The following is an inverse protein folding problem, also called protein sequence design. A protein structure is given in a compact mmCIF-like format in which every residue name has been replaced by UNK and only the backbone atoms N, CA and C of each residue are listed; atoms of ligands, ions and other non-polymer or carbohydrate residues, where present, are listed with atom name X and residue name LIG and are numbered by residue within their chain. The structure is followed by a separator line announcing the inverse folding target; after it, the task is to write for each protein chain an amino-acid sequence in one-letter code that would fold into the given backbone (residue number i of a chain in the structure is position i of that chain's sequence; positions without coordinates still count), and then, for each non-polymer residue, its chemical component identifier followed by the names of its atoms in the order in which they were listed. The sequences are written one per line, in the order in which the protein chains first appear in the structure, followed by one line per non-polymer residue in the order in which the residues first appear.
data_IF_608260114954
#
_entry.id   IF_608260114954
#
_cell.length_a   1.000
_cell.length_b   1.000
_cell.length_c   1.000
_cell.angle_alpha   90.00
_cell.angle_beta   90.00
_cell.angle_gamma   90.00
#
_symmetry.space_group_name_H-M   'P 1'
#
loop_
_entity.id
_entity.type
_entity.pdbx_description
1 polymer ?
#
# COMPACT_ATOMS: atom_id res chain seq x y z
N UNK A 1 24.17 -43.15 -42.16
CA UNK A 1 25.27 -43.05 -43.56
C UNK A 1 26.34 -42.17 -42.03
N UNK A 2 27.49 -42.38 -41.90
CA UNK A 2 28.61 -41.82 -41.59
C UNK A 2 29.34 -41.18 -42.18
N UNK A 3 29.95 -40.12 -41.01
CA UNK A 3 31.02 -39.43 -41.66
C UNK A 3 31.68 -38.42 -40.80
N UNK A 4 31.72 -38.05 -39.85
CA UNK A 4 33.47 -38.38 -39.65
C UNK A 4 34.39 -36.84 -38.91
N UNK A 5 34.80 -36.65 -37.98
CA UNK A 5 35.43 -35.15 -37.08
C UNK A 5 36.49 -34.72 -38.50
N UNK A 6 36.41 -33.48 -37.90
CA UNK A 6 38.18 -33.39 -37.84
C UNK A 6 38.25 -32.10 -36.82
N UNK A 7 38.86 -32.13 -35.56
CA UNK A 7 39.75 -31.04 -34.53
C UNK A 7 40.85 -30.26 -35.48
N UNK A 8 40.94 -29.24 -35.21
CA UNK A 8 42.45 -28.28 -35.12
C UNK A 8 42.35 -27.28 -34.45
N UNK A 9 43.39 -28.13 -33.63
CA UNK A 9 44.39 -27.51 -32.40
C UNK A 9 45.55 -26.41 -32.63
N UNK A 10 45.58 -25.05 -32.81
CA UNK A 10 46.91 -24.76 -32.91
C UNK A 10 47.20 -23.61 -31.60
N UNK A 11 48.55 -23.96 -31.10
CA UNK A 11 49.02 -23.17 -29.86
C UNK A 11 49.84 -22.21 -30.63
N UNK A 12 50.40 -20.50 -29.42
CA UNK A 12 51.70 -20.05 -29.65
C UNK A 12 51.50 -19.07 -28.60
N UNK A 13 51.78 -19.27 -27.58
CA UNK A 13 53.14 -18.72 -26.66
C UNK A 13 53.90 -16.88 -27.15
N UNK A 14 54.25 -16.58 -25.96
CA UNK A 14 55.33 -15.51 -26.20
C UNK A 14 54.79 -14.34 -25.21
N UNK A 15 54.97 -13.58 -24.82
CA UNK A 15 56.07 -13.18 -23.99
C UNK A 15 55.92 -12.23 -22.81
N UNK A 16 56.60 -12.38 -21.54
CA UNK A 16 56.86 -11.38 -20.53
C UNK A 16 57.71 -10.13 -20.56
N UNK A 17 56.96 -9.12 -20.61
CA UNK A 17 58.15 -8.19 -19.66
C UNK A 17 57.77 -7.29 -18.84
N UNK A 18 58.52 -7.94 -17.19
CA UNK A 18 58.65 -6.72 -16.10
C UNK A 18 59.55 -5.21 -16.04
N UNK A 19 58.71 -4.52 -15.82
CA UNK A 19 59.52 -2.96 -15.60
C UNK A 19 59.10 -2.55 -14.06
N UNK A 20 59.88 -3.28 -13.16
CA UNK A 20 60.01 -2.31 -11.62
C UNK A 20 60.50 -0.77 -12.07
N UNK A 21 59.60 0.11 -11.60
CA UNK A 21 60.56 1.32 -10.33
C UNK A 21 59.63 2.26 -10.11
N UNK A 22 59.64 2.27 -8.62
CA UNK A 22 59.54 3.41 -8.09
C UNK A 22 58.37 3.46 -7.00
N UNK A 23 59.19 3.32 -5.97
CA UNK A 23 58.31 4.11 -4.43
C UNK A 23 58.79 5.71 -4.64
N UNK A 24 57.76 6.27 -4.35
CA UNK A 24 57.64 7.32 -3.49
C UNK A 24 56.55 7.40 -2.18
N UNK A 25 57.44 7.42 -1.14
CA UNK A 25 56.79 7.83 -0.18
C UNK A 25 55.81 9.05 0.46
N UNK A 26 54.70 9.16 -0.32
CA UNK A 26 53.77 10.50 0.48
C UNK A 26 53.13 9.88 1.40
N UNK A 27 53.55 10.38 2.71
CA UNK A 27 52.46 10.70 3.94
C UNK A 27 51.38 11.51 3.86
N UNK A 28 50.18 10.19 3.46
CA UNK A 28 49.08 10.90 3.76
C UNK A 28 48.66 11.12 4.98
N UNK A 29 48.44 12.66 5.78
CA UNK A 29 47.17 12.80 6.83
C UNK A 29 46.56 12.42 6.67
N UNK A 30 45.80 11.27 8.19
CA UNK A 30 44.30 10.68 7.63
C UNK A 30 43.56 12.10 8.27
N UNK A 31 42.79 13.10 6.85
CA UNK A 31 42.42 13.30 6.30
C UNK A 31 40.88 12.70 7.42
N UNK A 32 40.41 13.17 8.27
CA UNK A 32 38.61 13.09 8.62
C UNK A 32 37.71 13.53 7.26
N UNK A 33 37.57 12.55 6.12
CA UNK A 33 36.43 12.91 5.12
C UNK A 33 35.16 12.51 5.99
N UNK A 34 34.73 13.22 6.45
CA UNK A 34 33.20 13.10 6.19
C UNK A 34 32.91 12.63 5.13
N UNK A 35 32.33 11.14 5.60
CA UNK A 35 31.36 10.86 3.62
C UNK A 35 30.24 11.26 3.99
N UNK A 36 29.94 12.01 3.03
CA UNK A 36 28.78 12.86 2.45
C UNK A 36 28.44 11.74 1.78
N UNK A 37 27.63 10.98 2.51
CA UNK A 37 26.13 9.89 1.89
C UNK A 37 26.00 10.34 0.52
N UNK A 38 26.31 9.56 -0.46
CA UNK A 38 25.65 10.06 -1.88
C UNK A 38 24.28 10.48 -1.81
N UNK A 39 23.84 12.04 -1.63
CA UNK A 39 22.76 12.84 -1.85
C UNK A 39 21.53 11.98 -2.67
N UNK A 40 20.91 11.40 -2.17
CA UNK A 40 20.05 10.82 -2.70
C UNK A 40 19.29 11.88 -4.27
N UNK A 41 19.33 11.77 -4.98
CA UNK A 41 18.65 11.95 -6.26
C UNK A 41 17.27 12.15 -6.75
N UNK A 42 17.36 10.63 -5.90
CA UNK A 42 15.28 10.32 -6.19
C UNK A 42 14.54 9.28 -5.53
N UNK A 43 13.70 9.66 -4.96
CA UNK A 43 12.37 8.41 -3.86
C UNK A 43 11.32 8.33 -4.70
N UNK A 44 10.98 6.94 -4.97
CA UNK A 44 10.30 6.17 -5.47
C UNK A 44 8.39 6.04 -4.67
N UNK A 45 7.75 6.67 -4.82
CA UNK A 45 6.08 6.11 -3.70
C UNK A 45 5.52 5.39 -4.91
N UNK A 46 4.77 4.58 -4.52
CA UNK A 46 3.77 3.88 -4.36
C UNK A 46 2.33 4.43 -4.66
N UNK A 47 1.54 4.22 -5.21
CA UNK A 47 -0.11 4.36 -4.35
C UNK A 47 -0.67 3.90 -5.20
N UNK A 48 -1.96 4.27 -4.84
CA UNK A 48 -3.47 3.48 -5.77
C UNK A 48 -4.52 4.24 -6.29
N UNK A 49 -4.71 4.66 -7.17
CA UNK A 49 -5.72 5.27 -7.92
C UNK A 49 -6.97 5.14 -7.10
N UNK A 50 -7.43 5.57 -5.84
CA UNK A 50 -8.41 5.67 -5.46
C UNK A 50 -8.53 6.35 -4.47
N UNK A 51 -9.81 6.65 -4.06
CA UNK A 51 -10.46 7.54 -2.64
C UNK A 51 -9.83 7.24 -1.82
N UNK A 52 -9.13 6.36 -0.98
CA UNK A 52 -9.06 5.85 -0.08
C UNK A 52 -7.90 6.30 0.27
N UNK A 53 -6.79 6.68 -1.66
CA UNK A 53 -5.09 7.15 -0.97
C UNK A 53 -5.40 8.45 -1.70
N UNK A 54 -6.46 9.20 -1.22
CA UNK A 54 -6.57 11.08 -1.49
C UNK A 54 -5.21 11.62 -1.20
N UNK A 55 -4.92 11.56 0.20
CA UNK A 55 -3.50 12.04 0.53
C UNK A 55 -2.60 11.92 -0.26
N UNK A 56 -2.17 10.97 -1.10
CA UNK A 56 -1.17 10.67 -2.29
C UNK A 56 -1.45 11.72 -3.50
N UNK A 57 -2.96 11.18 -3.82
CA UNK A 57 -3.37 11.78 -5.01
C UNK A 57 -2.79 13.55 -4.88
N UNK A 58 -3.73 14.18 -3.97
CA UNK A 58 -3.55 15.31 -3.43
C UNK A 58 -2.01 16.25 -3.28
N UNK A 59 -1.42 15.63 -2.48
CA UNK A 59 -0.25 15.22 -2.41
C UNK A 59 0.72 15.86 -3.59
N UNK A 60 1.01 14.54 -4.62
CA UNK A 60 0.99 14.74 -6.24
C UNK A 60 0.78 16.29 -6.58
N UNK A 61 -0.82 16.23 -6.82
CA UNK A 61 -1.18 17.13 -7.81
C UNK A 61 -0.99 18.90 -7.21
N UNK A 62 -0.75 18.67 -5.86
CA UNK A 62 -0.67 20.36 -4.74
C UNK A 62 1.01 20.38 -5.38
N UNK A 63 1.88 19.37 -5.62
CA UNK A 63 3.25 19.71 -5.32
C UNK A 63 3.69 19.61 -4.02
N UNK A 64 2.92 19.33 -3.16
CA UNK A 64 3.24 19.07 -1.60
C UNK A 64 4.52 18.13 -0.86
N UNK A 65 4.80 17.19 -1.76
CA UNK A 65 5.83 16.17 -1.49
C UNK A 65 6.80 16.61 -2.27
N UNK A 66 6.81 17.22 -3.59
CA UNK A 66 8.06 17.93 -4.24
C UNK A 66 8.51 19.31 -3.37
N UNK A 67 7.78 19.71 -3.00
CA UNK A 67 7.81 21.06 -2.28
C UNK A 67 8.40 21.04 -1.10
N UNK A 68 8.40 19.39 -0.19
CA UNK A 68 8.97 18.98 1.12
C UNK A 68 10.09 18.19 0.83
N UNK A 69 10.28 17.73 -0.50
CA UNK A 69 11.88 17.02 -0.70
C UNK A 69 12.78 18.16 -1.70
N UNK A 70 12.38 19.00 -2.08
CA UNK A 70 13.52 20.29 -2.55
C UNK A 70 14.00 19.84 -3.73
N UNK A 71 15.41 19.28 -3.71
CA UNK A 71 16.41 19.10 -4.87
C UNK A 71 15.97 16.94 -5.02
N UNK A 72 15.19 16.46 -3.74
CA UNK A 72 15.06 14.97 -4.32
C UNK A 72 13.84 15.08 -5.31
N UNK A 73 14.37 14.18 -6.58
CA UNK A 73 12.90 13.98 -7.60
C UNK A 73 12.26 12.60 -7.05
N UNK A 74 10.74 13.28 -6.85
CA UNK A 74 9.74 12.16 -6.40
C UNK A 74 9.52 11.29 -7.91
N UNK A 75 9.33 10.23 -7.54
CA UNK A 75 9.37 9.32 -9.04
C UNK A 75 7.98 8.46 -8.35
N UNK A 76 7.02 8.44 -8.95
CA UNK A 76 5.91 7.67 -8.42
C UNK A 76 5.30 5.90 -9.20
N UNK A 77 4.81 5.50 -8.56
CA UNK A 77 4.09 4.24 -9.53
C UNK A 77 3.00 3.15 -8.96
N UNK A 78 1.67 3.65 -9.45
CA UNK A 78 0.63 3.46 -9.66
C UNK A 78 0.23 1.69 -9.70
N UNK A 79 -0.38 1.53 -8.13
CA UNK A 79 -0.50 -0.27 -8.47
C UNK A 79 -1.99 -0.44 -8.16
N UNK A 80 -2.52 -1.53 -8.84
CA UNK A 80 -3.72 -1.95 -8.50
C UNK A 80 -4.31 -2.76 -7.45
N UNK A 81 -3.59 -3.21 -6.89
CA UNK A 81 -3.38 -3.88 -4.96
C UNK A 81 -2.30 -4.01 -4.32
N UNK A 82 -2.77 -4.43 -3.01
CA UNK A 82 -0.80 -4.38 -1.99
C UNK A 82 -0.57 -4.99 -2.44
N UNK A 83 -0.23 -6.62 -2.25
CA UNK A 83 0.55 -8.00 -2.96
C UNK A 83 1.80 -7.23 -3.94
N UNK A 84 0.71 -6.67 -5.12
CA UNK A 84 1.59 -5.92 -6.62
C UNK A 84 2.67 -5.24 -5.96
N UNK A 85 2.12 -3.97 -4.63
CA UNK A 85 3.18 -3.24 -4.50
C UNK A 85 4.27 -3.38 -3.34
N UNK A 86 3.97 -4.35 -2.40
CA UNK A 86 4.83 -5.31 -1.80
C UNK A 86 5.87 -6.06 -2.55
N UNK A 87 5.63 -6.79 -3.91
CA UNK A 87 6.67 -7.65 -4.77
C UNK A 87 7.57 -6.42 -5.46
N UNK A 88 7.05 -4.87 -5.48
CA UNK A 88 8.19 -3.83 -6.44
C UNK A 88 8.97 -3.14 -4.46
N UNK A 89 8.12 -2.85 -3.99
CA UNK A 89 8.96 -2.55 -2.54
C UNK A 89 9.72 -3.78 -2.07
N UNK A 90 9.51 -4.69 -2.48
CA UNK A 90 10.63 -5.95 -2.00
C UNK A 90 11.96 -6.26 -2.92
N UNK A 91 11.57 -5.80 -4.29
CA UNK A 91 12.68 -5.62 -5.39
C UNK A 91 13.55 -4.50 -5.34
N UNK A 92 13.37 -3.64 -4.55
CA UNK A 92 13.89 -2.08 -4.68
C UNK A 92 13.64 -1.27 -5.66
N UNK A 93 12.11 -1.43 -6.53
CA UNK A 93 11.53 -0.76 -7.17
C UNK A 93 10.80 0.45 -7.30
N UNK A 94 10.12 0.61 -5.78
CA UNK A 94 9.58 1.56 -4.94
C UNK A 94 10.43 1.92 -3.55
N UNK A 95 10.55 2.95 -2.85
CA UNK A 95 10.90 3.18 -1.48
C UNK A 95 10.06 3.17 -0.49
N UNK A 96 8.84 3.65 -0.62
CA UNK A 96 7.67 3.70 -0.07
C UNK A 96 6.06 3.57 -0.66
N UNK A 97 5.56 3.21 -0.09
CA UNK A 97 3.95 2.69 -0.37
C UNK A 97 2.77 3.52 0.10
N UNK A 98 1.95 4.21 0.08
CA UNK A 98 0.50 3.96 0.41
C UNK A 98 0.18 2.51 0.26
N UNK A 99 -0.50 2.17 0.92
CA UNK A 99 -1.26 0.57 1.14
C UNK A 99 -2.24 0.47 2.16
N UNK A 100 -2.64 -0.56 2.40
CA UNK A 100 -3.27 -1.33 2.93
C UNK A 100 -2.38 -2.02 4.01
N UNK A 101 -2.98 -2.31 5.39
CA UNK A 101 -2.74 -2.62 6.42
C UNK A 101 -1.96 -3.99 6.25
N UNK A 102 -3.24 -5.00 5.28
CA UNK A 102 -2.81 -6.72 5.51
C UNK A 102 -1.72 -6.90 4.57
N UNK A 103 -1.46 -6.45 3.56
CA UNK A 103 -0.01 -6.46 3.03
C UNK A 103 0.94 -6.18 3.71
N UNK A 104 0.59 -4.64 4.37
CA UNK A 104 2.21 -4.35 5.12
C UNK A 104 2.27 -5.46 6.31
N UNK A 105 1.37 -5.85 7.33
CA UNK A 105 1.41 -7.28 8.21
C UNK A 105 2.22 -7.85 7.48
N UNK A 106 1.54 -8.79 6.39
CA UNK A 106 2.05 -9.72 5.51
C UNK A 106 3.74 -9.76 5.09
N UNK A 107 4.13 -8.60 4.38
CA UNK A 107 5.59 -8.85 4.49
C UNK A 107 6.19 -8.53 5.72
N UNK A 108 6.03 -7.73 6.82
CA UNK A 108 6.71 -7.87 7.93
C UNK A 108 7.06 -9.32 8.65
N UNK A 109 5.98 -9.85 8.66
CA UNK A 109 5.95 -11.23 9.59
C UNK A 109 7.00 -12.05 8.36
N UNK A 110 6.58 -12.47 7.56
CA UNK A 110 7.09 -13.35 6.41
C UNK A 110 8.80 -12.81 6.24
N UNK A 111 9.31 -11.45 6.08
CA UNK A 111 10.78 -11.10 6.59
C UNK A 111 11.26 -11.09 8.07
N UNK A 112 10.56 -11.20 8.92
CA UNK A 112 11.28 -11.40 10.50
C UNK A 112 11.08 -10.24 10.40
N UNK A 113 10.77 -9.40 10.19
CA UNK A 113 10.36 -7.66 10.86
C UNK A 113 11.33 -6.86 10.25
N UNK A 114 11.64 -7.36 8.84
CA UNK A 114 13.26 -6.31 8.34
C UNK A 114 12.83 -6.13 7.02
N UNK A 115 11.55 -6.00 6.00
CA UNK A 115 11.08 -5.34 4.98
C UNK A 115 11.10 -3.72 5.28
N UNK A 116 10.09 -3.80 5.98
CA UNK A 116 9.49 -1.89 5.84
C UNK A 116 8.66 -1.70 7.30
N UNK A 117 8.74 -0.55 7.39
CA UNK A 117 7.90 0.10 8.19
C UNK A 117 6.26 0.57 8.25
N UNK A 118 5.27 0.90 9.32
CA UNK A 118 4.44 1.62 8.85
C UNK A 118 4.99 2.70 9.54
N UNK A 119 4.63 4.26 9.15
CA UNK A 119 5.52 5.33 9.35
C UNK A 119 3.94 6.88 9.62
N UNK A 120 2.71 6.44 9.12
CA UNK A 120 1.84 7.27 8.98
C UNK A 120 0.24 6.33 8.87
N UNK A 121 -0.47 6.99 9.27
CA UNK A 121 -1.93 6.40 8.82
C UNK A 121 -1.69 7.57 7.33
N UNK A 122 -3.18 7.10 7.15
CA UNK A 122 -3.39 7.87 5.45
C UNK A 122 -5.31 7.75 5.33
N UNK A 123 -5.93 6.85 5.71
CA UNK A 123 -7.08 7.08 5.52
C UNK A 123 -7.79 5.83 6.56
N UNK A 124 -8.93 5.84 7.40
CA UNK A 124 -9.56 5.06 7.93
C UNK A 124 -11.06 5.21 7.19
N UNK A 125 -11.80 4.04 7.15
CA UNK A 125 -13.00 3.69 6.98
C UNK A 125 -12.59 3.81 5.30
N UNK A 126 -14.41 3.40 4.27
CA UNK A 126 -14.62 3.30 3.13
C UNK A 126 -14.47 2.33 2.31
N UNK A 127 -14.59 1.04 3.34
CA UNK A 127 -14.66 -0.11 2.72
C UNK A 127 -16.05 -0.77 2.87
N UNK A 128 -16.61 -1.75 1.83
CA UNK A 128 -18.23 -2.22 2.87
C UNK A 128 -18.36 -3.85 1.59
N UNK A 129 -18.91 -4.69 2.25
CA UNK A 129 -19.46 -5.45 0.69
C UNK A 129 -20.72 -4.84 0.35
N UNK A 130 -20.47 -5.12 -0.75
CA UNK A 130 -22.10 -4.50 -1.41
C UNK A 130 -22.34 -5.82 -2.38
N UNK A 131 -23.93 -6.14 -2.72
CA UNK A 131 -23.89 -7.42 -3.31
C UNK A 131 -25.49 -6.37 -4.46
N UNK A 132 -25.65 -7.72 -5.28
CA UNK A 132 -26.91 -7.54 -6.17
C UNK A 132 -28.45 -7.62 -5.23
N UNK A 133 -29.59 -7.33 -5.85
CA UNK A 133 -31.08 -7.46 -5.19
C UNK A 133 -31.35 -8.61 -4.79
N UNK A 134 -30.35 -9.79 -5.01
CA UNK A 134 -31.06 -10.87 -4.94
C UNK A 134 -30.42 -11.70 -3.09
N UNK A 135 -29.45 -10.41 -3.05
CA UNK A 135 -29.14 -11.13 -1.50
C UNK A 135 -29.53 -9.46 -0.78
N UNK A 136 -30.22 -10.28 0.54
CA UNK A 136 -30.89 -9.30 1.41
C UNK A 136 -30.57 -9.57 2.94
N UNK A 137 -30.04 -10.97 3.34
CA UNK A 137 -29.16 -10.90 4.32
C UNK A 137 -27.82 -12.07 4.02
N UNK A 138 -27.46 -12.05 5.18
CA UNK A 138 -26.30 -12.94 5.34
C UNK A 138 -26.30 -14.20 4.68
N UNK A 139 -27.65 -14.89 5.33
CA UNK A 139 -28.44 -16.24 4.85
C UNK A 139 -27.64 -16.70 3.37
N UNK A 140 -28.10 -15.32 1.85
CA UNK A 140 -28.69 -15.51 0.89
C UNK A 140 -27.01 -15.80 0.53
N UNK A 141 -26.01 -15.38 0.91
CA UNK A 141 -24.51 -15.85 0.51
C UNK A 141 -24.28 -16.81 0.36
N UNK A 142 -24.81 -18.07 0.51
CA UNK A 142 -24.75 -19.36 0.39
C UNK A 142 -24.38 -19.80 -1.23
N UNK A 143 -23.54 -20.14 -1.71
CA UNK A 143 -23.43 -20.58 -3.68
C UNK A 143 -23.17 -19.34 -4.13
N UNK A 144 -22.97 -18.25 -3.61
CA UNK A 144 -22.31 -16.64 -4.09
C UNK A 144 -21.16 -17.10 -4.65
N UNK A 145 -21.11 -15.67 -5.56
CA UNK A 145 -19.83 -15.60 -5.87
C UNK A 145 -19.29 -13.88 -5.95
N UNK A 146 -18.37 -14.03 -4.79
CA UNK A 146 -18.13 -12.52 -3.88
C UNK A 146 -16.63 -12.02 -4.34
N UNK A 147 -16.35 -10.67 -5.19
CA UNK A 147 -15.03 -10.35 -5.83
C UNK A 147 -14.34 -9.83 -4.28
N UNK A 148 -12.96 -9.67 -4.42
CA UNK A 148 -11.88 -8.99 -3.78
C UNK A 148 -11.16 -8.49 -4.59
N UNK A 149 -10.06 -7.73 -4.11
CA UNK A 149 -9.13 -6.84 -5.11
C UNK A 149 -7.81 -7.51 -5.50
N UNK A 150 -7.57 -8.50 -4.85
CA UNK A 150 -6.48 -9.43 -4.68
C UNK A 150 -6.04 -10.35 -3.35
N UNK A 151 -6.25 -11.17 -3.30
CA UNK A 151 -5.85 -13.01 -2.79
C UNK A 151 -4.69 -11.95 -1.69
N UNK A 152 -5.00 -11.83 0.03
CA UNK A 152 -4.59 -11.41 1.04
C UNK A 152 -4.42 -10.05 0.79
N UNK A 153 -5.42 -8.97 0.35
CA UNK A 153 -5.21 -7.76 0.09
C UNK A 153 -6.15 -7.15 1.55
N UNK A 154 -6.51 -6.49 1.49
CA UNK A 154 -7.14 -6.03 3.11
C UNK A 154 -8.58 -6.79 2.95
N UNK A 155 -9.25 -6.39 1.68
CA UNK A 155 -10.20 -6.29 1.82
C UNK A 155 -10.80 -7.60 1.44
N UNK A 156 -9.97 -8.31 1.53
CA UNK A 156 -10.04 -10.13 0.85
C UNK A 156 -10.03 -10.88 2.34
N UNK A 157 -8.81 -10.37 3.32
CA UNK A 157 -9.31 -10.85 4.30
C UNK A 157 -10.04 -10.37 5.26
N UNK A 158 -10.79 -8.70 5.34
CA UNK A 158 -11.98 -8.70 5.83
C UNK A 158 -12.93 -9.58 4.91
N UNK A 159 -13.57 -9.77 4.34
CA UNK A 159 -14.66 -11.08 3.70
C UNK A 159 -14.27 -12.21 4.39
N UNK A 160 -13.45 -12.51 4.01
CA UNK A 160 -13.07 -14.41 4.79
C UNK A 160 -13.04 -14.30 6.00
N UNK A 161 -12.26 -13.64 6.73
CA UNK A 161 -12.65 -13.44 8.43
C UNK A 161 -14.02 -13.14 8.72
N UNK A 162 -14.65 -12.08 8.43
CA UNK A 162 -15.84 -11.97 8.44
C UNK A 162 -17.21 -13.38 8.40
N UNK A 163 -16.76 -13.97 7.02
CA UNK A 163 -17.71 -15.08 6.11
C UNK A 163 -17.38 -16.14 7.34
N UNK A 164 -16.07 -16.29 8.22
CA UNK A 164 -15.96 -17.53 8.52
C UNK A 164 -16.49 -17.48 10.53
N UNK A 165 -16.38 -16.12 10.79
CA UNK A 165 -17.31 -15.14 11.84
C UNK A 165 -18.86 -15.64 11.83
N UNK A 166 -19.32 -15.68 11.09
CA UNK A 166 -20.57 -16.01 10.19
C UNK A 166 -20.66 -17.69 10.27
N UNK A 167 -19.68 -18.19 9.80
CA UNK A 167 -20.22 -20.14 9.80
C UNK A 167 -20.01 -20.34 8.63
N UNK A 168 -19.41 -19.60 7.46
CA UNK A 168 -19.37 -19.71 5.97
C UNK A 168 -17.76 -20.22 5.88
N UNK A 169 -17.71 -22.10 5.06
CA UNK A 169 -16.49 -22.06 4.47
C UNK A 169 -15.81 -21.59 3.44
N UNK A 170 -14.48 -21.03 3.35
CA UNK A 170 -14.49 -20.28 2.17
C UNK A 170 -12.53 -20.97 2.03
N UNK A 171 -12.34 -20.99 0.81
CA UNK A 171 -11.13 -21.48 0.26
C UNK A 171 -10.19 -20.31 -0.09
N UNK A 172 -8.95 -20.41 -0.31
CA UNK A 172 -7.84 -19.46 -0.58
C UNK A 172 -7.53 -20.15 -2.11
N UNK A 173 -8.09 -21.29 -2.45
CA UNK A 173 -7.94 -21.75 -4.25
C UNK A 173 -9.67 -21.87 -4.40
N UNK A 174 -10.23 -21.30 -4.02
CA UNK A 174 -11.63 -21.12 -4.55
C UNK A 174 -12.32 -22.27 -4.11
N UNK A 175 -13.63 -22.22 -4.07
CA UNK A 175 -15.20 -22.65 -3.28
C UNK A 175 -14.75 -22.52 -2.03
N UNK A 176 -16.04 -23.30 -1.58
CA UNK A 176 -16.09 -23.20 0.16
C UNK A 176 -17.71 -23.18 -0.21
N UNK A 177 -18.24 -22.53 1.06
CA UNK A 177 -20.02 -22.16 0.89
C UNK A 177 -20.17 -21.12 -0.22
N UNK A 178 -19.34 -19.56 0.11
CA UNK A 178 -19.28 -19.00 -1.23
C UNK A 178 -17.48 -18.35 -1.46
N UNK A 179 -18.18 -18.86 -2.90
CA UNK A 179 -16.80 -18.26 -3.71
C UNK A 179 -16.02 -17.10 -3.50
N UNK A 180 -14.85 -17.01 -3.47
CA UNK A 180 -14.20 -15.69 -3.03
C UNK A 180 -13.54 -15.76 -4.24
N UNK A 181 -13.22 -14.80 -5.70
CA UNK A 181 -12.99 -14.45 -6.28
C UNK A 181 -11.90 -13.25 -6.45
N UNK A 182 -11.04 -13.22 -6.08
CA UNK A 182 -9.76 -12.44 -6.51
C UNK A 182 -10.03 -11.26 -7.84
N UNK A 183 -10.02 -10.33 -7.92
CA UNK A 183 -10.55 -9.75 -9.27
C UNK A 183 -10.08 -7.84 -9.16
N UNK A 184 -9.27 -7.26 -10.45
CA UNK A 184 -8.91 -6.33 -10.57
C UNK A 184 -10.29 -5.06 -9.81
N UNK A 185 -10.31 -4.62 -9.32
CA UNK A 185 -11.45 -3.53 -9.24
C UNK A 185 -12.14 -2.78 -10.22
N UNK A 186 -11.56 -2.44 -11.69
CA UNK A 186 -12.35 -1.91 -12.73
C UNK A 186 -12.86 -2.92 -13.21
N UNK A 187 -12.52 -4.68 -12.99
CA UNK A 187 -12.73 -5.69 -13.71
C UNK A 187 -14.13 -5.77 -12.81
N UNK A 188 -13.99 -5.98 -11.52
CA UNK A 188 -15.55 -6.24 -10.86
C UNK A 188 -16.65 -5.87 -11.09
N UNK A 189 -16.48 -4.17 -11.67
CA UNK A 189 -17.51 -3.53 -11.61
C UNK A 189 -18.03 -4.12 -13.22
N UNK A 190 -17.60 -4.61 -13.78
CA UNK A 190 -17.86 -4.73 -15.09
C UNK A 190 -18.22 -6.22 -15.26
N UNK A 191 -17.86 -7.07 -14.77
CA UNK A 191 -18.14 -8.70 -14.29
C UNK A 191 -19.45 -8.57 -13.32
N UNK A 192 -20.00 -7.75 -12.37
CA UNK A 192 -20.75 -7.34 -11.50
C UNK A 192 -21.84 -6.67 -12.56
N UNK A 193 -21.78 -5.78 -13.14
CA UNK A 193 -22.67 -5.50 -14.60
C UNK A 193 -23.29 -6.22 -15.50
N UNK A 194 -22.39 -7.34 -15.47
CA UNK A 194 -22.66 -8.46 -16.61
C UNK A 194 -23.82 -9.78 -16.29
N UNK A 195 -23.82 -9.41 -14.45
CA UNK A 195 -23.95 -10.68 -13.42
C UNK A 195 -23.11 -12.02 -13.38
N UNK A 196 -22.11 -11.58 -13.52
CA UNK A 196 -20.95 -12.70 -13.27
C UNK A 196 -20.33 -13.08 -12.02
N UNK A 197 -20.68 -11.86 -11.15
CA UNK A 197 -20.38 -11.49 -9.89
C UNK A 197 -21.73 -11.30 -8.66
N UNK A 198 -22.43 -11.83 -8.22
CA UNK A 198 -23.23 -11.61 -6.73
C UNK A 198 -22.84 -10.12 -6.21
N UNK A 199 -21.29 -9.95 -5.77
CA UNK A 199 -20.79 -9.00 -4.81
C UNK A 199 -19.99 -8.76 -5.29
N UNK A 200 -19.00 -7.59 -4.61
CA UNK A 200 -17.66 -7.81 -4.07
C UNK A 200 -17.75 -6.70 -2.55
N UNK A 201 -16.21 -7.34 -1.59
CA UNK A 201 -16.14 -6.51 -0.62
C UNK A 201 -15.06 -5.23 -1.47
N UNK A 202 -14.97 -4.23 -1.11
CA UNK A 202 -13.96 -3.64 -1.77
C UNK A 202 -13.62 -2.38 -1.31
N UNK A 203 -12.82 -1.04 -1.39
CA UNK A 203 -12.39 -0.15 -1.20
C UNK A 203 -13.23 1.04 -2.16
N UNK A 204 -13.63 2.30 -1.25
CA UNK A 204 -13.52 3.60 -1.86
C UNK A 204 -12.65 4.32 -3.24
N UNK A 205 -13.17 4.01 -4.42
CA UNK A 205 -14.69 5.05 -4.82
C UNK A 205 -15.36 3.72 -5.54
N UNK A 206 -14.38 2.41 -5.15
CA UNK A 206 -15.18 1.21 -6.07
C UNK A 206 -16.81 0.64 -5.78
N UNK A 207 -16.76 0.84 -4.27
CA UNK A 207 -17.69 0.87 -3.51
C UNK A 207 -19.22 1.63 -4.21
N UNK A 208 -18.79 2.81 -4.05
CA UNK A 208 -20.15 4.11 -4.10
C UNK A 208 -19.88 3.39 -6.10
N UNK A 209 -19.12 3.16 -6.95
CA UNK A 209 -19.47 2.94 -8.35
C UNK A 209 -20.40 1.86 -8.73
N UNK A 210 -19.74 0.47 -7.53
CA UNK A 210 -21.11 -0.40 -7.94
C UNK A 210 -22.54 -0.46 -7.77
N UNK A 211 -23.02 0.55 -6.50
CA UNK A 211 -24.02 1.21 -5.81
C UNK A 211 -24.42 2.44 -6.93
N UNK A 212 -23.90 3.26 -7.54
CA UNK A 212 -24.31 3.99 -7.75
C UNK A 212 -24.68 3.90 -9.81
N UNK A 213 -22.99 3.34 -10.20
CA UNK A 213 -23.48 2.56 -11.80
C UNK A 213 -24.08 1.52 -12.13
N UNK A 214 -23.75 0.47 -10.73
CA UNK A 214 -24.16 -1.03 -11.33
C UNK A 214 -25.19 -1.59 -10.35
N UNK A 215 -26.10 -0.48 -9.31
CA UNK A 215 -27.23 -0.99 -8.63
C UNK A 215 -26.65 -1.76 -7.72
N UNK A 216 -25.87 -1.97 -7.00
CA UNK A 216 -25.32 -2.72 -5.89
C UNK A 216 -25.96 -2.00 -4.91
N UNK A 217 -26.45 -3.21 -3.35
CA UNK A 217 -26.49 -1.94 -2.02
C UNK A 217 -25.21 -2.39 -1.37
N UNK A 218 -25.52 -2.04 -0.27
CA UNK A 218 -24.58 -2.40 0.64
C UNK A 218 -24.77 -3.49 1.61
N UNK A 219 -24.55 -4.30 2.14
CA UNK A 219 -24.88 -5.48 2.81
C UNK A 219 -24.49 -5.45 4.54
N UNK A 220 -22.59 -5.10 4.18
CA UNK A 220 -22.01 -4.98 5.55
C UNK A 220 -21.17 -3.59 5.03
N UNK A 221 -21.19 -3.05 5.92
CA UNK A 221 -20.37 -1.56 6.03
C UNK A 221 -19.25 -1.73 7.23
N UNK A 222 -18.51 -2.46 7.07
CA UNK A 222 -16.99 -2.33 7.50
C UNK A 222 -16.89 -1.63 8.68
N UNK A 223 -17.23 -0.79 8.71
CA UNK A 223 -16.95 0.63 9.99
C UNK A 223 -17.95 -0.25 11.11
N UNK A 224 -18.90 -0.93 11.30
CA UNK A 224 -19.95 -1.72 11.85
C UNK A 224 -18.74 -2.66 12.34
N UNK A 225 -17.98 -2.91 12.09
CA UNK A 225 -17.35 -4.11 12.34
C UNK A 225 -16.32 -3.80 13.33
N UNK A 226 -15.81 -2.57 13.45
CA UNK A 226 -14.96 -1.90 14.60
C UNK A 226 -15.04 -1.47 15.24
N UNK A 227 -14.59 -1.08 16.48
CA UNK A 227 -14.95 0.09 17.64
C UNK A 227 -14.86 1.19 17.19
N UNK A 228 -16.25 2.05 17.86
CA UNK A 228 -15.91 3.22 17.32
C UNK A 228 -16.07 3.84 15.34
N UNK A 229 -16.16 2.73 14.48
CA UNK A 229 -16.35 2.94 13.21
C UNK A 229 -14.55 2.95 12.84
N UNK A 230 -14.02 3.27 13.69
CA UNK A 230 -12.19 3.25 13.17
C UNK A 230 -11.35 1.92 12.77
N UNK A 231 -11.57 1.61 11.92
CA UNK A 231 -10.53 0.99 11.23
C UNK A 231 -9.29 1.38 10.25
N UNK A 232 -7.78 1.06 9.61
CA UNK A 232 -7.26 1.91 9.07
C UNK A 232 -7.68 1.26 7.30
N UNK A 233 -7.91 1.55 6.31
CA UNK A 233 -7.83 1.36 5.12
C UNK A 233 -6.66 1.63 4.44
N UNK A 234 -5.78 2.76 4.79
CA UNK A 234 -4.60 2.99 3.82
C UNK A 234 -3.41 3.56 5.17
N UNK A 235 -2.10 3.06 4.63
CA UNK A 235 -1.62 3.51 5.82
C UNK A 235 -0.16 3.80 4.89
N UNK A 236 1.12 4.83 5.34
CA UNK A 236 1.96 4.91 4.26
C UNK A 236 3.38 3.84 5.08
N UNK A 237 3.72 3.10 4.41
CA UNK A 237 5.13 1.94 4.45
C UNK A 237 5.65 2.54 4.03
N UNK A 238 7.10 2.53 4.40
CA UNK A 238 8.63 2.56 4.09
C UNK A 238 9.93 1.32 4.29
N UNK A 239 9.95 1.22 2.91
CA UNK A 239 11.40 0.13 3.09
C UNK A 239 12.09 0.65 4.25
N UNK A 240 12.55 -0.47 5.50
CA UNK A 240 13.54 -0.11 6.79
C UNK A 240 15.01 -0.35 6.33
N UNK A 241 16.02 -0.50 5.25
CA UNK A 241 17.03 -0.12 4.70
C UNK A 241 16.95 1.10 4.23
N UNK A 242 16.20 1.96 3.17
CA UNK A 242 15.74 2.61 2.58
C UNK A 242 15.67 4.05 4.02
N UNK A 243 14.48 3.71 5.27
CA UNK A 243 14.41 4.97 6.04
C UNK A 243 16.16 4.71 7.24
N UNK A 244 16.52 4.10 7.04
CA UNK A 244 18.10 3.89 7.82
C UNK A 244 19.15 4.50 7.02
N UNK A 245 19.15 4.25 5.46
CA UNK A 245 20.31 4.81 4.90
C UNK A 245 20.00 6.45 4.35
N UNK A 246 18.71 6.83 4.57
CA UNK A 246 18.17 7.97 4.10
C UNK A 246 16.64 8.93 5.36
N UNK A 247 16.93 8.75 6.13
CA UNK A 247 16.31 9.53 7.22
C UNK A 247 15.50 10.24 6.92
N UNK A 248 16.49 11.51 6.62
CA UNK A 248 16.09 13.12 6.32
C UNK A 248 14.99 12.71 5.16
N UNK A 249 15.07 12.06 4.09
CA UNK A 249 13.96 12.05 3.02
C UNK A 249 12.86 11.55 3.38
N UNK A 250 13.01 10.45 4.30
CA UNK A 250 11.96 9.93 4.88
C UNK A 250 11.05 11.11 5.66
N UNK A 251 11.64 12.16 6.69
CA UNK A 251 11.20 12.91 7.17
C UNK A 251 10.30 13.83 6.40
N UNK A 252 11.37 14.41 5.09
CA UNK A 252 10.57 15.39 4.17
C UNK A 252 9.36 14.94 3.41
N UNK A 253 9.24 13.50 3.33
CA UNK A 253 8.08 12.67 2.73
C UNK A 253 6.91 12.81 4.17
N UNK A 254 7.10 12.59 4.85
CA UNK A 254 6.30 12.85 5.99
C UNK A 254 5.94 14.27 6.16
N UNK A 255 6.69 15.38 6.01
CA UNK A 255 6.15 16.73 6.02
C UNK A 255 5.42 16.85 4.58
N UNK A 256 5.49 16.27 3.49
CA UNK A 256 4.67 16.54 2.79
C UNK A 256 3.13 15.59 2.71
N UNK A 257 3.51 14.17 3.55
CA UNK A 257 2.05 13.53 3.55
C UNK A 257 1.30 14.40 4.57
N UNK A 258 2.45 14.77 5.67
CA UNK A 258 1.30 15.96 6.99
C UNK A 258 0.35 16.68 6.07
N UNK A 259 1.09 17.57 4.85
CA UNK A 259 0.87 18.35 4.56
C UNK A 259 -0.97 18.29 3.34
N UNK A 260 -0.69 17.15 3.17
CA UNK A 260 -1.48 16.49 2.03
C UNK A 260 -2.79 16.30 2.92
N UNK A 261 -2.63 15.82 3.97
CA UNK A 261 -3.68 15.24 5.27
C UNK A 261 -4.48 17.02 5.46
N UNK A 262 -3.28 17.56 5.71
CA UNK A 262 -3.64 19.25 6.52
C UNK A 262 -4.53 19.46 5.21
N UNK A 263 -4.29 19.21 3.68
CA UNK A 263 -4.45 20.33 2.73
C UNK A 263 -6.12 19.50 2.41
N UNK A 264 -6.23 18.49 2.74
CA UNK A 264 -7.86 17.89 2.62
C UNK A 264 -8.93 18.56 3.37
N UNK A 265 -8.64 18.48 4.63
CA UNK A 265 -9.09 19.21 5.91
C UNK A 265 -9.32 20.29 5.63
N UNK A 266 -8.37 21.12 5.28
CA UNK A 266 -8.47 22.63 5.13
C UNK A 266 -9.22 23.54 3.65
N UNK A 267 -9.02 21.92 3.05
CA UNK A 267 -9.67 22.44 1.62
C UNK A 267 -10.94 21.88 0.50
N UNK A 268 -11.85 21.29 1.77
CA UNK A 268 -12.84 20.09 1.93
C UNK A 268 -14.09 20.41 0.82
N UNK A 269 -13.99 21.93 0.23
CA UNK A 269 -14.66 22.52 -1.01
C UNK A 269 -13.75 22.03 -2.67
N UNK A 270 -12.84 22.03 -2.20
CA UNK A 270 -11.78 22.32 -3.68
C UNK A 270 -11.63 20.27 -3.68
N UNK A 271 -11.29 19.51 -2.73
CA UNK A 271 -10.75 18.59 -2.52
C UNK A 271 -11.42 17.63 -3.65
N UNK A 272 -13.04 17.23 -3.92
CA UNK A 272 -13.29 16.04 -4.53
C UNK A 272 -12.75 16.98 -6.17
N UNK A 273 -12.63 18.27 -6.55
CA UNK A 273 -12.15 18.34 -8.06
C UNK A 273 -10.61 17.81 -8.21
N UNK A 274 -9.52 18.26 -6.70
CA UNK A 274 -8.50 17.79 -7.63
C UNK A 274 -8.37 16.30 -6.78
N UNK A 275 -8.87 15.60 -6.31
CA UNK A 275 -8.97 14.33 -5.94
C UNK A 275 -9.10 13.69 -7.67
N UNK A 276 -10.57 14.11 -8.01
CA UNK A 276 -10.91 13.29 -9.38
C UNK A 276 -10.35 13.64 -10.72
N UNK A 277 -9.45 14.69 -10.70
CA UNK A 277 -8.72 15.47 -11.37
C UNK A 277 -7.18 14.54 -11.70
N UNK A 278 -6.52 14.32 -10.40
CA UNK A 278 -5.69 12.81 -9.70
C UNK A 278 -6.03 11.44 -10.35
N UNK A 279 -7.41 11.26 -10.58
CA UNK A 279 -7.82 10.05 -11.34
C UNK A 279 -8.17 10.16 -12.46
N UNK A 280 -8.53 10.94 -12.86
CA UNK A 280 -8.61 11.24 -14.16
C UNK A 280 -6.67 10.87 -15.06
N UNK A 281 -6.44 11.38 -14.37
CA UNK A 281 -4.67 11.37 -15.18
C UNK A 281 -4.27 9.82 -14.80
N UNK A 282 -4.54 9.40 -13.86
CA UNK A 282 -3.86 8.01 -13.09
C UNK A 282 -4.84 6.68 -13.74
N UNK A 283 -5.94 6.97 -14.09
CA UNK A 283 -6.81 5.83 -14.93
C UNK A 283 -7.26 6.46 -16.19
N UNK A 284 -7.40 7.71 -16.89
CA UNK A 284 -7.69 8.00 -18.02
C UNK A 284 -9.57 8.02 -17.94
N UNK A 285 -10.33 8.57 -16.80
CA UNK A 285 -11.32 8.70 -16.37
C UNK A 285 -11.29 9.01 -15.21
N UNK A 286 -12.69 10.12 -15.35
CA UNK A 286 -13.35 10.66 -14.04
C UNK A 286 -14.16 9.80 -13.22
N UNK A 287 -14.31 10.05 -12.28
CA UNK A 287 -15.69 9.84 -11.81
C UNK A 287 -16.68 10.93 -12.12
N UNK A 288 -18.38 10.29 -11.40
CA UNK A 288 -19.44 10.91 -11.47
C UNK A 288 -18.98 11.69 -9.82
N UNK A 289 -20.03 12.74 -10.04
CA UNK A 289 -20.34 14.02 -9.19
C UNK A 289 -20.70 13.23 -7.86
N UNK A 290 -21.88 12.24 -8.27
CA UNK A 290 -22.70 11.76 -7.31
C UNK A 290 -21.71 10.45 -6.71
N UNK A 291 -20.88 9.14 -7.58
CA UNK A 291 -19.95 8.60 -7.37
C UNK A 291 -19.28 9.18 -6.66
N UNK A 292 -18.06 10.17 -6.79
CA UNK A 292 -17.00 10.69 -5.61
C UNK A 292 -17.40 11.09 -4.47
N UNK A 293 -18.87 12.21 -3.95
CA UNK A 293 -19.56 12.54 -3.00
C UNK A 293 -19.81 12.03 -2.25
N UNK A 294 -20.41 10.40 -2.93
CA UNK A 294 -20.81 9.17 -2.14
C UNK A 294 -19.29 8.76 -0.94
N UNK A 295 -18.19 8.75 -1.74
CA UNK A 295 -17.07 7.85 -1.63
C UNK A 295 -16.46 8.56 -0.74
N UNK A 296 -16.03 10.30 -0.85
CA UNK A 296 -16.12 10.91 0.19
C UNK A 296 -16.48 10.92 1.80
N UNK A 297 -18.07 10.67 1.42
CA UNK A 297 -18.48 10.81 2.52
C UNK A 297 -18.40 8.92 3.94
N UNK A 298 -17.91 8.44 2.67
CA UNK A 298 -17.51 6.92 3.77
C UNK A 298 -15.43 7.39 4.26
N UNK A 299 -14.89 8.21 4.05
CA UNK A 299 -13.45 8.04 4.18
C UNK A 299 -13.16 9.18 5.18
N UNK A 300 -11.99 9.09 6.06
CA UNK A 300 -11.35 10.07 6.92
C UNK A 300 -10.29 9.98 6.87
N UNK A 301 -9.74 11.20 6.18
CA UNK A 301 -8.44 11.50 5.78
C UNK A 301 -7.47 11.25 7.38
N UNK A 302 -6.27 10.71 7.72
CA UNK A 302 -5.46 10.81 8.96
C UNK A 302 -3.98 10.57 8.47
N UNK A 303 -3.46 11.58 9.52
CA UNK A 303 -2.44 10.50 9.90
C UNK A 303 -1.56 9.42 10.92
N UNK A 304 -2.83 9.33 11.75
CA UNK A 304 -3.16 8.09 12.96
C UNK A 304 -3.43 6.59 12.07
N UNK A 305 -2.01 5.79 12.17
CA UNK A 305 -2.32 4.34 12.07
C UNK A 305 -3.47 3.37 12.16
N UNK A 306 -3.77 4.07 13.34
CA UNK A 306 -5.39 3.25 14.29
C UNK A 306 -3.97 1.72 14.56
N UNK A 307 -2.71 2.25 14.68
CA UNK A 307 -2.15 0.89 15.37
C UNK A 307 -3.05 0.24 16.35
N UNK A 308 -3.44 0.27 17.54
CA UNK A 308 -4.16 -0.59 18.11
C UNK A 308 -5.25 -1.28 17.39
N UNK A 309 -5.46 -1.36 16.13
CA UNK A 309 -6.32 -2.17 15.24
C UNK A 309 -5.53 -3.62 14.87
N UNK A 310 -4.64 -3.37 14.89
CA UNK A 310 -3.43 -4.59 13.87
C UNK A 310 -3.12 -5.48 14.61
N UNK A 311 -3.42 -6.04 15.65
CA UNK A 311 -3.69 -7.38 16.63
C UNK A 311 -4.67 -8.04 16.24
N UNK A 312 -5.71 -7.28 15.77
CA UNK A 312 -7.14 -7.67 15.17
C UNK A 312 -7.25 -7.61 13.59
N UNK A 313 -6.32 -6.85 12.84
CA UNK A 313 -6.17 -7.28 11.56
C UNK A 313 -5.17 -8.73 11.17
N UNK A 314 -4.24 -8.66 12.64
CA UNK A 314 -3.57 -10.17 12.34
C UNK A 314 -4.43 -11.48 12.68
N UNK A 315 -5.39 -11.73 13.42
CA UNK A 315 -6.24 -12.47 13.98
C UNK A 315 -7.19 -12.84 12.55
N UNK A 316 -7.43 -11.66 11.62
CA UNK A 316 -8.49 -11.75 10.52
C UNK A 316 -7.74 -12.30 9.51
N UNK A 317 -6.70 -11.92 9.18
CA UNK A 317 -5.60 -12.62 8.60
C UNK A 317 -5.13 -14.04 8.79
N UNK A 318 -5.06 -14.52 9.84
CA UNK A 318 -4.96 -15.99 10.46
C UNK A 318 -6.25 -16.80 10.34
N UNK A 319 -7.54 -16.25 10.26
CA UNK A 319 -8.76 -16.58 10.33
C UNK A 319 -8.74 -16.78 8.58
N UNK A 320 -8.46 -15.84 7.58
CA UNK A 320 -8.76 -15.47 6.32
C UNK A 320 -7.51 -16.78 6.06
N UNK A 321 -6.96 -17.24 6.26
CA UNK A 321 -5.55 -18.45 5.73
C UNK A 321 -5.10 -17.57 4.56
N UNK A 322 -4.59 -16.30 5.02
CA UNK A 322 -4.12 -15.53 3.83
C UNK A 322 -2.52 -15.32 4.76
N UNK A 323 -2.53 -15.56 6.20
CA UNK A 323 -1.43 -14.99 6.71
C UNK A 323 -0.74 -16.07 7.69
N UNK A 324 0.54 -16.15 7.84
CA UNK A 324 1.27 -16.83 8.39
C UNK A 324 0.94 -16.27 10.06
N UNK A 325 1.79 -17.22 11.30
CA UNK A 325 1.58 -16.74 12.62
C UNK A 325 2.82 -15.90 12.37
N UNK A 326 3.31 -15.61 13.23
CA UNK A 326 3.93 -13.98 13.19
C UNK A 326 4.00 -12.56 14.00
N UNK A 327 4.99 -12.62 14.59
CA UNK A 327 4.57 -10.99 15.48
C UNK A 327 4.94 -9.92 14.59
N UNK A 328 4.25 -8.91 14.94
CA UNK A 328 4.15 -7.70 14.28
C UNK A 328 4.86 -6.22 15.51
N UNK A 329 5.79 -7.01 16.27
CA UNK A 329 6.69 -6.16 17.37
C UNK A 329 7.29 -5.43 16.45
N UNK A 330 7.37 -3.63 16.41
CA UNK A 330 8.00 -3.27 15.59
C UNK A 330 7.93 -2.78 14.32
N UNK A 331 6.56 -3.20 13.68
CA UNK A 331 5.73 -3.22 12.81
C UNK A 331 6.10 -1.39 12.77
N UNK A 332 5.68 -0.69 13.57
CA UNK A 332 5.44 0.80 13.47
C UNK A 332 6.83 1.36 13.59
N UNK A 333 7.06 2.84 12.94
CA UNK A 333 8.40 4.07 13.28
C UNK A 333 7.92 4.91 13.25
N UNK A 334 7.33 5.55 14.21
CA UNK A 334 6.48 6.97 14.52
C UNK A 334 7.31 7.84 14.72
N UNK A 335 8.52 7.83 15.35
CA UNK A 335 9.43 8.21 15.40
C UNK A 335 9.22 9.80 14.80
N UNK A 336 9.55 9.84 13.48
CA UNK A 336 9.74 11.62 12.52
C UNK A 336 8.57 11.76 12.66
N UNK A 337 7.23 11.45 12.10
CA UNK A 337 5.54 11.56 12.68
C UNK A 337 5.88 12.22 13.22
N UNK A 338 5.76 11.42 15.09
CA UNK A 338 5.57 12.31 15.94
C UNK A 338 6.68 13.61 16.22
N UNK A 339 7.73 13.61 15.99
CA UNK A 339 8.82 14.63 16.14
C UNK A 339 7.89 15.98 15.02
N UNK A 340 7.39 16.08 13.92
CA UNK A 340 7.08 16.57 13.36
C UNK A 340 5.38 17.24 13.74
N UNK A 341 4.83 16.33 14.49
CA UNK A 341 3.47 16.97 14.79
C UNK A 341 3.70 17.86 15.71
N UNK A 342 4.70 17.34 17.09
CA UNK A 342 4.77 18.16 17.92
C UNK A 342 5.94 19.45 18.06
N UNK A 343 6.46 19.48 16.91
CA UNK A 343 7.14 20.57 16.38
C UNK A 343 5.70 21.62 15.76
N UNK A 344 5.21 20.88 15.30
CA UNK A 344 3.73 22.25 14.53
C UNK A 344 2.82 21.89 15.67
N UNK A 345 2.94 21.67 16.81
CA UNK A 345 2.29 22.31 18.29
C UNK A 345 0.73 20.67 18.44
N UNK A 346 0.92 19.84 17.36
CA UNK A 346 -0.50 19.16 17.10
C UNK A 346 -0.29 18.02 18.00
N UNK A 347 -1.39 17.03 18.61
CA UNK A 347 -1.61 15.40 18.76
C UNK A 347 -0.64 14.40 18.37
N UNK A 348 0.37 13.59 18.89
CA UNK A 348 0.83 12.87 18.70
C UNK A 348 0.17 11.70 18.63
N UNK A 349 0.34 10.54 17.66
CA UNK A 349 -0.05 9.65 17.82
C UNK A 349 0.95 8.32 18.26
N UNK A 350 0.11 7.06 18.72
CA UNK A 350 0.89 6.24 19.17
C UNK A 350 1.28 4.77 18.23
N UNK A 351 1.98 3.98 18.14
CA UNK A 351 2.52 2.75 17.75
C UNK A 351 1.60 1.95 18.57
N UNK A 352 0.78 1.77 19.81
CA UNK A 352 0.05 1.26 20.79
C UNK A 352 0.80 -0.27 20.74
N UNK A 353 2.12 0.36 21.07
CA UNK A 353 3.37 -1.01 22.02
C UNK A 353 3.86 -1.86 20.99
N UNK A 354 3.30 -1.24 19.47
CA UNK A 354 3.85 -2.27 18.24
C UNK A 354 4.87 -1.92 17.78
N UNK A 355 6.28 -0.86 18.35
CA UNK A 355 6.78 0.03 17.57
C UNK A 355 7.73 0.97 18.41
N UNK A 356 7.85 2.20 17.31
CA UNK A 356 8.83 3.38 18.05
C UNK A 356 7.60 3.98 17.99
N UNK A 357 7.20 5.12 18.96
CA UNK A 357 6.56 5.89 19.01
C UNK A 357 7.34 7.80 18.74
#
# INVERSE_FOLDING_TARGET
MKITRKTTALTALGLAAMMLAGCASASADPGTGDAKGDDLSEVRLGYFANVTHAPALVGLSEGLFQDALGDVELKTEVFNAGPAAIEALSAGAIDATYIGPNPAINTFIQSGGQSANIIAGATSGGAALVVNDDIQDVSDLEGKNIATPQLGNTQDVALRSWLAGEGFETSTSGGGDVTITPTENAQTLTLFQDGQLDGAWLPEPWVSRLVVEAGAHVLVDEADLWPDGDFPTTVLLVRKDFAKEHPEVVEELLEGHIASVQWLDEHADEAPTVINDALEEATGKKLSEEVLARALENVTFTVDPAASTFETLVKNGLAAGTQKEGSIDGLFDLTALNALLKAAGSDTVSAAGLGED
#
